data_IF_136283924777
#
_entry.id   IF_136283924777
#
_cell.length_a   1.000
_cell.length_b   1.000
_cell.length_c   1.000
_cell.angle_alpha   90.00
_cell.angle_beta   90.00
_cell.angle_gamma   90.00
#
_symmetry.space_group_name_H-M   'P 1'
#
loop_
_entity.id
_entity.type
_entity.pdbx_description
1 polymer ?
#
# COMPACT_ATOMS: atom_id res chain seq x y z
N UNK A 1 15.68 37.46 -20.87
CA UNK A 1 14.27 36.70 -20.95
C UNK A 1 13.64 35.57 -20.71
N UNK A 2 13.25 35.34 -19.14
CA UNK A 2 12.22 35.25 -19.04
C UNK A 2 11.61 33.69 -19.39
N UNK A 3 11.45 32.69 -19.15
CA UNK A 3 10.18 32.55 -18.36
C UNK A 3 10.47 30.88 -17.79
N UNK A 4 11.08 31.04 -16.30
CA UNK A 4 10.71 29.27 -15.09
C UNK A 4 9.12 29.27 -15.09
N UNK A 5 8.81 28.40 -14.86
CA UNK A 5 7.39 27.67 -14.40
C UNK A 5 7.86 26.77 -13.12
N UNK A 6 8.50 27.23 -11.99
CA UNK A 6 8.08 26.22 -10.39
C UNK A 6 7.18 25.92 -9.99
N UNK A 7 6.31 25.07 -9.64
CA UNK A 7 5.75 23.88 -9.30
C UNK A 7 5.97 23.87 -7.70
N UNK A 8 5.88 24.81 -6.89
CA UNK A 8 5.66 24.57 -5.90
C UNK A 8 4.78 23.08 -4.95
N UNK A 9 5.80 22.35 -4.44
CA UNK A 9 4.91 21.24 -3.98
C UNK A 9 4.93 21.79 -2.52
N UNK A 10 3.89 22.06 -2.11
CA UNK A 10 3.27 22.66 -0.78
C UNK A 10 4.09 21.38 0.47
N UNK A 11 4.61 21.86 1.24
CA UNK A 11 5.42 21.02 2.81
C UNK A 11 4.36 21.33 3.74
N UNK A 12 3.43 19.96 4.01
CA UNK A 12 2.24 20.08 4.97
C UNK A 12 3.17 19.97 6.87
N UNK A 13 4.01 20.61 7.18
CA UNK A 13 4.07 20.28 8.41
C UNK A 13 3.21 20.17 9.51
N UNK A 14 2.45 19.30 9.95
CA UNK A 14 1.54 19.83 11.03
C UNK A 14 2.13 19.26 13.13
N UNK A 15 2.16 20.48 12.76
CA UNK A 15 3.01 20.53 14.62
C UNK A 15 1.22 20.61 15.33
N UNK A 16 1.23 19.69 15.88
CA UNK A 16 -0.24 19.83 16.73
C UNK A 16 0.47 20.09 18.34
N UNK A 17 0.28 20.99 19.11
CA UNK A 17 0.20 21.18 20.38
C UNK A 17 -1.24 21.48 20.86
N UNK A 18 -1.53 20.26 22.07
CA UNK A 18 -2.88 20.36 22.22
C UNK A 18 -3.46 21.54 22.83
N UNK A 19 -4.98 21.39 23.23
CA UNK A 19 -5.60 21.64 24.84
C UNK A 19 -7.03 21.78 24.49
N UNK A 20 -7.91 20.70 24.81
CA UNK A 20 -9.16 20.97 25.55
C UNK A 20 -10.11 22.57 25.26
N UNK A 21 -11.26 21.97 24.73
CA UNK A 21 -12.55 22.05 25.77
C UNK A 21 -13.54 23.78 25.98
N UNK A 22 -14.18 23.71 24.90
CA UNK A 22 -15.51 24.48 25.70
C UNK A 22 -16.76 24.66 24.72
N UNK A 23 -18.06 24.58 24.69
CA UNK A 23 -19.50 24.93 24.83
C UNK A 23 -19.96 25.17 23.02
N UNK A 24 -21.36 24.81 22.62
CA UNK A 24 -21.98 25.10 21.67
C UNK A 24 -22.88 26.55 21.53
N UNK A 25 -23.49 26.53 20.81
CA UNK A 25 -24.84 27.55 20.36
C UNK A 25 -25.41 26.84 19.43
N UNK A 26 -26.39 26.82 19.13
CA UNK A 26 -27.42 26.11 18.57
C UNK A 26 -27.99 27.68 17.49
N UNK A 27 -28.26 27.75 16.42
CA UNK A 27 -29.12 29.19 15.80
C UNK A 27 -30.17 27.97 14.62
N UNK A 28 -30.94 27.76 15.04
CA UNK A 28 -32.34 27.46 14.20
C UNK A 28 -32.56 28.66 13.24
N UNK A 29 -32.80 28.33 11.84
CA UNK A 29 -33.60 29.36 10.70
C UNK A 29 -34.20 28.71 10.05
N UNK A 30 -35.52 28.85 10.07
CA UNK A 30 -36.95 28.52 8.91
C UNK A 30 -36.94 27.74 7.59
N UNK A 31 -37.36 26.97 7.36
CA UNK A 31 -38.09 26.64 6.58
C UNK A 31 -38.36 27.24 5.32
N UNK A 32 -37.93 25.42 4.17
CA UNK A 32 -38.86 26.03 3.16
C UNK A 32 -39.10 24.52 2.32
N UNK A 33 -40.09 24.35 2.04
CA UNK A 33 -40.81 22.59 1.83
C UNK A 33 -40.99 23.02 0.10
N UNK A 34 -40.34 22.01 -0.13
CA UNK A 34 -40.48 21.35 -1.58
C UNK A 34 -40.10 19.77 -1.63
N UNK A 35 -41.04 18.57 -1.83
CA UNK A 35 -40.39 17.69 -2.62
C UNK A 35 -40.99 17.15 -4.09
N UNK A 36 -40.12 16.60 -4.97
CA UNK A 36 -41.07 15.39 -4.95
C UNK A 36 -39.56 14.57 -5.75
N UNK A 37 -40.02 13.15 -5.29
CA UNK A 37 -39.30 11.72 -5.95
C UNK A 37 -38.31 11.67 -6.14
N UNK A 38 -37.75 10.65 -5.49
CA UNK A 38 -36.85 9.11 -5.99
C UNK A 38 -36.56 9.22 -7.41
N UNK A 39 -35.15 8.92 -7.00
CA UNK A 39 -34.53 7.86 -8.21
C UNK A 39 -33.01 7.57 -7.27
N UNK A 40 -33.74 6.11 -6.52
CA UNK A 40 -32.28 5.46 -6.38
C UNK A 40 -31.73 5.10 -6.61
N UNK A 41 -30.74 6.23 -6.80
CA UNK A 41 -28.68 5.55 -7.14
C UNK A 41 -28.70 5.06 -5.54
N UNK A 42 -27.94 4.29 -5.26
CA UNK A 42 -27.27 3.82 -4.52
C UNK A 42 -25.89 4.16 -4.38
N UNK A 43 -25.66 5.25 -3.74
CA UNK A 43 -24.40 5.77 -3.40
C UNK A 43 -24.13 4.88 -2.70
N UNK A 44 -23.24 3.87 -2.63
CA UNK A 44 -22.10 3.39 -1.37
C UNK A 44 -21.33 4.35 -1.03
N UNK A 45 -21.64 5.04 -0.01
CA UNK A 45 -21.40 6.08 0.96
C UNK A 45 -20.29 5.83 1.30
N UNK A 46 -18.99 6.56 1.04
CA UNK A 46 -17.79 7.05 1.72
C UNK A 46 -17.91 7.10 2.95
N UNK A 47 -17.88 6.32 3.93
CA UNK A 47 -17.77 6.52 5.16
C UNK A 47 -16.89 5.55 5.80
N UNK A 48 -16.14 5.78 5.99
CA UNK A 48 -14.72 5.93 6.92
C UNK A 48 -13.52 6.16 6.55
N UNK A 49 -12.08 7.10 6.84
CA UNK A 49 -11.32 7.12 8.13
C UNK A 49 -11.34 8.70 8.26
N UNK A 50 -11.21 8.95 9.79
CA UNK A 50 -10.12 9.89 10.30
C UNK A 50 -8.90 9.93 9.79
N UNK A 51 -8.46 10.81 8.81
CA UNK A 51 -6.96 11.31 7.90
C UNK A 51 -6.97 10.21 6.54
N UNK A 52 -7.87 9.69 6.19
CA UNK A 52 -7.86 8.86 5.14
C UNK A 52 -6.66 7.83 4.82
N UNK A 53 -6.14 7.02 5.79
CA UNK A 53 -5.55 5.74 6.09
C UNK A 53 -6.25 4.62 5.97
N UNK A 54 -6.08 3.26 5.52
CA UNK A 54 -6.66 2.43 5.50
C UNK A 54 -6.62 1.91 6.90
N UNK A 55 -7.98 1.14 7.37
CA UNK A 55 -8.31 0.48 8.71
C UNK A 55 -8.16 -0.75 8.84
N UNK A 56 -8.67 -1.69 9.58
CA UNK A 56 -8.87 -3.09 9.62
C UNK A 56 -10.18 -2.83 8.79
N UNK A 57 -10.95 -2.54 9.11
CA UNK A 57 -12.47 -2.37 8.47
C UNK A 57 -12.63 -2.72 7.00
N UNK A 58 -11.39 -1.68 5.88
CA UNK A 58 -11.43 -1.19 4.60
C UNK A 58 -10.48 -2.87 4.30
N UNK A 59 -10.41 -3.92 5.28
CA UNK A 59 -10.04 -5.35 4.68
C UNK A 59 -10.86 -6.21 4.45
N UNK A 60 -12.44 -6.04 4.81
CA UNK A 60 -13.35 -6.69 4.74
C UNK A 60 -13.75 -6.87 2.70
N UNK A 61 -14.30 -8.69 2.83
CA UNK A 61 -14.27 -8.76 1.02
C UNK A 61 -14.94 -8.21 0.47
N UNK A 62 -14.82 -7.45 -0.71
CA UNK A 62 -14.67 -7.05 -1.86
C UNK A 62 -15.17 -7.41 -3.05
N UNK A 63 -17.11 -7.84 -3.62
CA UNK A 63 -16.95 -8.05 -4.94
C UNK A 63 -16.27 -9.80 -4.65
N UNK A 64 -15.86 -10.17 -5.57
CA UNK A 64 -15.37 -11.96 -5.40
C UNK A 64 -13.96 -11.88 -4.80
N UNK A 65 -13.08 -10.90 -4.15
CA UNK A 65 -11.93 -10.87 -3.64
C UNK A 65 -12.21 -11.05 -1.72
N UNK A 66 -11.81 -11.71 -1.42
CA UNK A 66 -12.34 -12.47 -0.22
C UNK A 66 -11.27 -11.70 1.47
N UNK A 67 -10.91 -10.78 0.51
CA UNK A 67 -9.71 -9.88 1.97
C UNK A 67 -8.59 -10.22 1.94
N UNK A 68 -7.39 -9.82 2.23
CA UNK A 68 -6.28 -10.46 2.87
C UNK A 68 -6.18 -12.02 4.10
N UNK A 69 -5.63 -12.39 3.74
CA UNK A 69 -5.87 -13.77 4.49
C UNK A 69 -4.14 -14.03 5.67
N UNK A 70 -4.50 -13.55 6.70
CA UNK A 70 -3.57 -13.56 7.63
C UNK A 70 -3.01 -15.19 7.64
N UNK A 71 -1.90 -15.76 7.23
CA UNK A 71 -1.66 -17.36 7.02
C UNK A 71 -0.52 -17.86 8.14
N UNK A 72 -0.60 -16.86 9.01
CA UNK A 72 0.37 -16.58 10.36
C UNK A 72 1.75 -15.81 10.84
N UNK A 73 2.62 -16.15 11.36
CA UNK A 73 4.08 -15.56 11.68
C UNK A 73 4.73 -15.80 10.50
N UNK A 74 5.54 -14.54 10.57
CA UNK A 74 7.00 -15.14 9.16
C UNK A 74 8.13 -16.16 9.42
N UNK A 75 8.29 -16.41 8.51
CA UNK A 75 8.90 -17.68 8.22
C UNK A 75 10.41 -17.31 8.20
N UNK A 76 11.08 -16.17 8.38
CA UNK A 76 12.80 -15.88 8.13
C UNK A 76 13.55 -16.71 9.27
N UNK A 77 14.38 -16.84 8.13
CA UNK A 77 15.46 -17.76 9.36
C UNK A 77 16.51 -16.57 10.02
N UNK A 78 17.00 -17.17 11.34
CA UNK A 78 18.37 -16.33 11.80
C UNK A 78 18.86 -15.29 11.07
N UNK A 79 19.63 -16.25 9.82
CA UNK A 79 20.04 -15.56 9.29
C UNK A 79 19.22 -14.66 8.08
N UNK A 80 18.49 -14.84 7.64
CA UNK A 80 17.61 -13.54 7.57
C UNK A 80 16.95 -12.35 8.28
N UNK A 81 17.41 -12.58 9.46
CA UNK A 81 17.14 -11.21 10.39
C UNK A 81 18.39 -10.86 10.66
N UNK A 82 19.57 -11.10 10.36
CA UNK A 82 21.02 -10.81 10.38
C UNK A 82 20.84 -9.24 10.04
N UNK A 83 21.11 -8.23 10.79
CA UNK A 83 21.14 -6.70 11.01
C UNK A 83 22.13 -6.21 9.96
N UNK A 84 21.86 -5.23 9.12
CA UNK A 84 22.70 -4.75 7.86
C UNK A 84 22.80 -3.03 8.59
N UNK A 85 23.69 -2.46 8.83
CA UNK A 85 23.38 -1.12 9.17
C UNK A 85 23.22 -0.17 8.02
N UNK A 86 23.13 -0.33 6.54
CA UNK A 86 22.82 0.04 5.10
C UNK A 86 21.52 0.13 4.81
N UNK A 87 20.84 -1.21 5.32
CA UNK A 87 19.67 -1.64 4.75
C UNK A 87 20.07 -2.53 3.33
N UNK A 88 19.03 -2.81 2.90
CA UNK A 88 19.00 -3.52 1.81
C UNK A 88 17.66 -3.85 0.47
N UNK A 89 17.85 -3.89 -0.84
CA UNK A 89 16.49 -4.18 -1.24
C UNK A 89 16.99 -5.20 -2.41
N UNK A 90 16.53 -6.34 -2.95
CA UNK A 90 16.97 -6.80 -3.39
C UNK A 90 15.40 -7.68 -4.37
N UNK A 91 15.59 -7.34 -5.83
CA UNK A 91 14.94 -7.78 -6.63
C UNK A 91 14.87 -9.19 -6.98
N UNK A 92 14.03 -10.28 -7.18
CA UNK A 92 14.76 -11.20 -7.66
C UNK A 92 14.15 -11.42 -9.08
N UNK A 93 15.02 -12.11 -9.95
CA UNK A 93 15.02 -12.46 -11.20
C UNK A 93 13.73 -12.71 -11.81
N UNK A 94 13.50 -11.85 -13.17
CA UNK A 94 11.92 -12.21 -13.68
C UNK A 94 12.09 -13.64 -14.61
N UNK A 95 10.85 -13.92 -14.26
CA UNK A 95 10.92 -15.46 -15.05
C UNK A 95 10.88 -15.38 -16.40
N UNK A 96 10.50 -16.58 -16.88
CA UNK A 96 10.76 -17.01 -18.86
C UNK A 96 9.72 -16.20 -19.30
N UNK A 97 8.43 -15.65 -18.47
CA UNK A 97 7.23 -15.13 -19.15
C UNK A 97 7.71 -13.04 -18.92
N UNK A 98 8.81 -12.96 -18.29
CA UNK A 98 9.33 -11.33 -17.65
C UNK A 98 8.23 -11.17 -16.75
N UNK A 99 7.97 -12.29 -15.72
CA UNK A 99 6.84 -11.34 -14.33
C UNK A 99 7.65 -11.15 -13.62
N UNK A 100 7.63 -10.25 -12.69
CA UNK A 100 8.30 -10.22 -11.22
C UNK A 100 8.10 -11.49 -10.56
N UNK A 101 9.34 -12.41 -9.83
CA UNK A 101 8.75 -13.25 -8.73
C UNK A 101 9.33 -13.04 -7.54
N UNK A 102 9.47 -11.80 -7.35
CA UNK A 102 9.69 -11.81 -5.38
C UNK A 102 10.77 -9.98 -5.42
N UNK A 103 10.26 -9.73 -4.03
CA UNK A 103 11.51 -8.94 -3.62
C UNK A 103 11.64 -9.40 -2.33
N UNK A 104 12.98 -8.68 -1.40
CA UNK A 104 13.20 -8.63 -0.54
C UNK A 104 13.70 -7.57 -0.14
N UNK A 105 13.39 -7.02 1.00
CA UNK A 105 14.39 -5.96 1.97
C UNK A 105 14.68 -6.29 3.16
N UNK A 106 15.75 -5.24 3.82
CA UNK A 106 15.94 -5.45 5.29
C UNK A 106 15.77 -3.81 5.27
N UNK A 107 14.38 -3.21 5.74
CA UNK A 107 14.11 -2.04 5.46
C UNK A 107 14.32 -1.44 7.23
N UNK A 108 15.05 0.01 6.54
CA UNK A 108 15.71 1.15 7.87
C UNK A 108 14.93 2.55 7.94
N UNK A 109 14.51 3.06 8.97
CA UNK A 109 14.52 3.97 9.10
C UNK A 109 14.60 5.01 7.68
N UNK A 110 16.44 4.89 7.70
CA UNK A 110 16.95 5.61 6.73
C UNK A 110 16.50 6.02 5.38
N UNK A 111 15.95 4.50 4.50
CA UNK A 111 14.99 4.46 3.44
C UNK A 111 13.82 5.32 3.15
N UNK A 112 13.03 5.57 4.12
CA UNK A 112 11.75 6.01 4.23
C UNK A 112 11.86 6.98 3.14
N UNK A 113 10.89 7.18 2.33
CA UNK A 113 10.98 8.39 1.10
C UNK A 113 11.74 8.47 0.22
N UNK A 114 12.69 7.04 0.06
CA UNK A 114 13.87 6.93 -0.80
C UNK A 114 13.57 6.82 -1.78
N UNK A 115 12.13 5.95 -2.27
CA UNK A 115 11.80 5.10 -3.75
C UNK A 115 11.56 6.25 -4.75
N UNK A 116 11.20 5.63 -6.20
CA UNK A 116 10.50 6.43 -7.14
C UNK A 116 8.94 6.04 -7.28
N UNK A 117 8.52 6.93 -7.77
CA UNK A 117 7.32 6.06 -8.61
C UNK A 117 7.18 5.93 -9.30
N UNK A 118 6.18 4.48 -9.81
CA UNK A 118 6.06 3.82 -10.71
C UNK A 118 6.28 4.16 -12.39
N UNK A 119 6.79 3.71 -13.17
CA UNK A 119 7.70 4.55 -14.27
C UNK A 119 6.68 4.12 -14.86
N UNK A 120 5.47 5.08 -15.91
CA UNK A 120 4.25 4.91 -16.49
C UNK A 120 4.76 4.62 -17.98
N UNK A 121 5.71 4.02 -18.26
CA UNK A 121 6.47 3.38 -19.55
C UNK A 121 6.40 1.67 -19.29
N UNK A 122 7.06 1.43 -18.48
CA UNK A 122 6.67 0.07 -18.03
C UNK A 122 5.38 -0.49 -17.48
N UNK A 123 5.14 -1.61 -18.45
CA UNK A 123 4.20 -2.25 -18.74
C UNK A 123 4.14 -3.45 -18.02
N UNK A 124 4.13 -3.98 -15.96
CA UNK A 124 4.11 -5.23 -15.97
C UNK A 124 3.38 -6.43 -17.09
N UNK A 125 3.97 -7.77 -17.03
CA UNK A 125 3.10 -8.73 -17.62
C UNK A 125 1.36 -8.77 -17.23
N UNK A 126 0.84 -9.20 -18.14
CA UNK A 126 -0.85 -8.66 -18.09
C UNK A 126 -1.41 -7.60 -18.07
N UNK A 127 -0.67 -6.38 -17.68
CA UNK A 127 -1.33 -5.00 -17.26
C UNK A 127 -1.70 -4.42 -18.55
N UNK A 128 -3.02 -3.69 -18.13
CA UNK A 128 -4.21 -2.92 -19.54
C UNK A 128 -4.60 -1.48 -18.66
N UNK A 129 -3.73 -0.84 -19.22
CA UNK A 129 -4.39 0.69 -19.16
C UNK A 129 -6.02 1.24 -19.24
N UNK A 130 -6.29 1.64 -18.43
CA UNK A 130 -7.95 2.41 -18.31
C UNK A 130 -8.33 1.98 -17.40
N UNK A 131 -9.79 2.83 -16.93
CA UNK A 131 -10.34 3.04 -15.87
C UNK A 131 -11.59 1.14 -15.48
N UNK A 132 -11.45 0.73 -16.66
CA UNK A 132 -12.06 -0.22 -16.85
C UNK A 132 -11.73 -2.00 -16.45
N UNK A 133 -10.35 -1.58 -16.44
CA UNK A 133 -9.25 -2.66 -15.79
C UNK A 133 -8.86 -2.70 -14.74
N UNK A 134 -8.80 -1.09 -14.48
CA UNK A 134 -8.83 -1.12 -12.99
C UNK A 134 -6.96 -1.50 -12.45
N UNK A 135 -6.28 -1.57 -12.99
CA UNK A 135 -4.79 -2.13 -13.01
C UNK A 135 -3.82 -0.90 -12.56
N UNK A 136 -3.16 -1.17 -11.90
CA UNK A 136 -2.20 -0.41 -11.20
C UNK A 136 -0.50 -1.25 -11.48
N UNK A 137 0.27 -0.85 -11.56
CA UNK A 137 1.78 -0.69 -11.11
C UNK A 137 2.06 -1.15 -9.74
N UNK A 138 1.98 -2.28 -9.57
CA UNK A 138 2.36 -2.52 -8.06
C UNK A 138 3.38 -2.47 -8.07
N UNK A 139 3.89 -2.16 -6.47
CA UNK A 139 5.74 -2.25 -5.95
C UNK A 139 5.62 -3.20 -5.48
N UNK A 140 6.25 -4.47 -5.45
CA UNK A 140 6.66 -5.38 -4.81
C UNK A 140 8.02 -4.79 -3.33
N UNK A 141 8.37 -4.05 -3.27
CA UNK A 141 8.81 -3.11 -2.31
C UNK A 141 8.67 -1.91 -2.50
N UNK A 142 7.91 -1.19 -1.70
CA UNK A 142 6.87 0.02 -1.91
C UNK A 142 8.02 1.10 -1.85
N UNK A 143 7.03 2.16 -2.59
CA UNK A 143 8.13 3.66 -3.14
C UNK A 143 8.82 4.19 -1.39
N UNK A 144 7.77 3.84 -0.43
CA UNK A 144 7.89 4.20 1.05
C UNK A 144 9.08 3.60 1.59
N UNK A 145 9.40 2.75 1.19
CA UNK A 145 10.79 1.84 1.88
C UNK A 145 11.84 1.95 0.30
N UNK A 146 12.17 2.51 -0.03
CA UNK A 146 13.07 2.88 -0.95
C UNK A 146 13.00 1.54 -2.53
N UNK A 147 11.82 1.64 -2.72
CA UNK A 147 11.53 0.57 -3.58
C UNK A 147 11.72 1.84 -5.16
N UNK A 148 12.71 0.92 -5.72
CA UNK A 148 12.36 1.98 -7.54
C UNK A 148 11.23 1.39 -8.38
N UNK A 149 10.68 2.65 -9.08
CA UNK A 149 9.35 2.30 -9.64
C UNK A 149 10.18 2.65 -11.15
N UNK A 150 11.40 2.39 -11.05
CA UNK A 150 12.25 1.96 -12.92
C UNK A 150 12.77 0.59 -12.90
N UNK A 151 12.31 0.15 -12.19
CA UNK A 151 12.87 -1.89 -12.10
C UNK A 151 11.28 -2.33 -12.00
N UNK A 152 11.52 -3.14 -13.20
CA UNK A 152 10.59 -4.43 -14.32
C UNK A 152 10.88 -5.92 -13.06
N UNK A 153 11.65 -5.70 -12.34
CA UNK A 153 11.71 -7.01 -11.33
C UNK A 153 10.85 -6.52 -9.96
N UNK A 154 10.26 -4.94 -10.10
CA UNK A 154 9.41 -4.99 -8.50
C UNK A 154 8.36 -4.14 -8.68
N UNK A 155 7.46 -4.16 -9.91
CA UNK A 155 6.37 -3.57 -10.34
C UNK A 155 5.87 -4.99 -11.02
N UNK A 156 4.67 -5.03 -10.35
CA UNK A 156 3.42 -6.57 -11.05
C UNK A 156 2.19 -5.58 -11.03
N UNK A 157 1.28 -6.43 -11.94
CA UNK A 157 0.14 -5.94 -12.46
C UNK A 157 -1.31 -6.55 -11.01
N UNK A 158 -1.71 -5.66 -10.71
CA UNK A 158 -2.37 -5.68 -9.57
C UNK A 158 -3.46 -4.98 -9.98
N UNK A 159 -4.63 -5.17 -9.55
CA UNK A 159 -6.37 -4.54 -9.40
C UNK A 159 -5.82 -3.09 -8.00
N UNK A 160 -6.35 -2.38 -8.35
CA UNK A 160 -5.91 -0.94 -7.97
C UNK A 160 -6.74 -0.91 -6.75
N UNK A 161 -8.36 -1.40 -7.00
CA UNK A 161 -9.08 -1.69 -5.77
C UNK A 161 -9.34 -2.91 -6.06
N UNK A 162 -9.36 -3.61 -4.79
CA UNK A 162 -9.29 -3.43 -3.15
C UNK A 162 -7.71 -3.79 -3.17
N UNK A 163 -6.88 -4.04 -4.32
CA UNK A 163 -5.91 -4.86 -3.87
C UNK A 163 -4.83 -4.03 -3.48
N UNK A 164 -4.01 -3.13 -4.29
CA UNK A 164 -2.93 -2.30 -3.79
C UNK A 164 -3.31 -1.32 -3.28
N UNK A 165 -4.48 -1.02 -3.05
CA UNK A 165 -5.13 -0.29 -1.86
C UNK A 165 -6.98 -0.31 -1.66
N UNK A 166 -7.31 -0.76 -0.45
CA UNK A 166 -6.56 -0.33 0.50
C UNK A 166 -6.21 -1.45 1.12
N UNK A 167 -6.03 -2.98 0.59
CA UNK A 167 -5.40 -3.97 1.17
C UNK A 167 -4.01 -4.27 1.52
N UNK A 168 -2.92 -3.91 0.69
CA UNK A 168 -1.32 -4.18 0.72
C UNK A 168 -1.05 -2.88 1.38
N UNK A 169 -1.42 -1.14 1.28
CA UNK A 169 -1.39 -0.38 2.19
C UNK A 169 -1.32 -0.50 3.45
N UNK A 170 -2.58 -1.10 3.85
CA UNK A 170 -2.66 -1.41 5.19
C UNK A 170 -1.53 -1.93 5.89
N UNK A 171 -1.18 -3.08 5.15
CA UNK A 171 0.38 -3.63 5.87
C UNK A 171 1.57 -2.93 5.33
N UNK A 172 1.67 -2.03 4.84
CA UNK A 172 2.66 -1.39 4.14
C UNK A 172 3.07 -0.11 5.58
N UNK A 173 1.65 0.33 5.76
CA UNK A 173 1.49 1.39 6.59
C UNK A 173 1.83 0.38 8.25
N UNK A 174 1.75 -0.66 8.32
CA UNK A 174 1.83 -1.07 9.94
C UNK A 174 3.33 -0.96 10.27
N UNK A 175 3.93 -1.75 8.97
CA UNK A 175 5.50 -1.58 8.74
C UNK A 175 6.56 -0.29 9.07
N UNK A 176 5.46 0.83 8.36
CA UNK A 176 6.00 2.54 8.21
C UNK A 176 6.01 3.12 9.70
N UNK A 177 4.68 2.52 10.56
CA UNK A 177 4.77 3.17 11.92
C UNK A 177 6.36 1.91 12.65
N UNK A 178 6.55 1.19 13.00
CA UNK A 178 7.51 0.61 13.26
C UNK A 178 8.25 1.41 12.87
N UNK A 179 8.75 1.54 11.32
CA UNK A 179 10.15 2.07 11.64
C UNK A 179 10.12 3.53 11.47
N UNK A 180 8.82 4.48 12.02
CA UNK A 180 9.30 5.68 12.39
C UNK A 180 9.60 5.68 13.97
N UNK A 181 9.13 4.58 14.60
CA UNK A 181 9.83 3.84 15.92
C UNK A 181 11.31 3.76 16.43
N UNK A 182 11.89 3.29 14.85
CA UNK A 182 13.12 2.96 14.71
C UNK A 182 13.24 1.55 14.79
N UNK A 183 12.46 1.02 14.10
CA UNK A 183 12.80 -0.58 14.17
C UNK A 183 13.33 -0.60 12.82
N UNK A 184 14.00 -1.69 12.14
CA UNK A 184 14.73 -2.54 11.39
C UNK A 184 14.01 -3.45 11.24
N UNK A 185 13.10 -3.86 9.87
CA UNK A 185 12.06 -4.46 9.31
C UNK A 185 12.76 -5.57 8.47
N UNK A 186 12.47 -6.93 8.46
CA UNK A 186 12.80 -7.76 7.52
C UNK A 186 11.39 -8.11 6.35
N UNK A 187 11.54 -7.74 5.09
CA UNK A 187 10.62 -7.88 4.39
C UNK A 187 10.62 -8.65 3.37
N UNK A 188 9.63 -9.19 3.05
CA UNK A 188 9.20 -10.05 1.79
C UNK A 188 8.25 -9.94 1.20
N UNK A 189 8.40 -10.00 -0.49
CA UNK A 189 6.64 -9.81 -1.31
C UNK A 189 6.79 -11.05 -2.60
N UNK A 190 6.41 -11.41 -2.72
CA UNK A 190 5.91 -13.03 -3.68
C UNK A 190 4.35 -13.32 -4.26
N UNK A 191 4.49 -12.11 -5.60
CA UNK A 191 3.81 -12.98 -6.45
C UNK A 191 3.17 -14.00 -6.46
N UNK A 192 2.32 -14.59 -6.65
CA UNK A 192 2.11 -16.31 -6.56
C UNK A 192 1.42 -16.37 -8.17
N UNK A 193 1.71 -17.02 -9.29
CA UNK A 193 1.05 -16.83 -10.03
C UNK A 193 1.02 -18.05 -10.51
N UNK A 194 -0.66 -18.47 -10.93
CA UNK A 194 -1.36 -19.99 -11.46
C UNK A 194 -0.41 -20.09 -12.89
N UNK A 195 -0.01 -21.68 -13.27
CA UNK A 195 0.69 -21.66 -15.08
C UNK A 195 1.15 -20.66 -15.42
N UNK A 196 0.62 -20.05 -16.47
CA UNK A 196 1.51 -19.32 -17.33
C UNK A 196 0.74 -17.94 -17.68
N UNK A 197 -0.41 -17.79 -16.35
CA UNK A 197 -1.29 -16.57 -16.10
C UNK A 197 -0.19 -15.26 -15.84
N UNK A 198 -0.28 -14.33 -16.69
CA UNK A 198 0.33 -12.94 -16.51
C UNK A 198 0.55 -12.18 -15.45
N UNK A 199 -0.44 -11.94 -14.67
CA UNK A 199 -1.01 -11.45 -13.74
C UNK A 199 -0.97 -12.85 -12.64
N UNK A 200 -0.42 -12.47 -11.23
CA UNK A 200 -0.44 -13.56 -10.17
C UNK A 200 -1.72 -13.36 -9.59
N UNK A 201 -2.29 -14.46 -8.93
CA UNK A 201 -3.05 -14.90 -8.57
C UNK A 201 -3.60 -14.37 -7.01
N UNK A 202 -2.30 -14.08 -6.13
CA UNK A 202 -2.14 -13.29 -4.84
C UNK A 202 -0.85 -12.72 -4.63
N UNK A 203 -0.68 -11.98 -3.55
CA UNK A 203 0.60 -11.57 -3.61
C UNK A 203 0.79 -12.19 -1.62
N UNK A 204 1.97 -12.28 -1.71
CA UNK A 204 2.22 -12.94 -0.46
C UNK A 204 3.03 -11.75 0.28
N UNK A 205 2.76 -11.40 1.29
CA UNK A 205 3.79 -10.82 2.48
C UNK A 205 4.25 -10.97 3.37
N UNK A 206 5.47 -10.84 3.63
CA UNK A 206 5.80 -11.25 5.08
C UNK A 206 6.92 -10.26 5.30
N UNK A 207 6.37 -10.04 6.82
CA UNK A 207 7.47 -8.92 7.35
C UNK A 207 7.47 -9.35 8.92
N UNK A 208 8.77 -9.20 9.16
CA UNK A 208 9.50 -9.22 10.93
C UNK A 208 10.20 -8.38 11.30
N UNK A 209 9.64 -7.69 12.54
CA UNK A 209 11.14 -6.62 12.91
C UNK A 209 12.13 -7.71 13.96
N UNK A 210 13.47 -6.79 13.84
CA UNK A 210 14.19 -7.68 14.46
C UNK A 210 14.67 -6.92 16.07
N UNK A 211 14.09 -6.31 16.11
CA UNK A 211 14.13 -5.59 17.68
C UNK A 211 13.08 -7.11 18.79
N UNK A 212 13.66 -7.31 19.98
CA UNK A 212 12.83 -7.80 20.90
C UNK A 212 11.79 -7.36 21.05
N UNK A 213 11.20 -6.20 21.49
CA UNK A 213 9.45 -5.63 21.60
C UNK A 213 8.67 -5.51 20.10
N UNK A 214 8.93 -5.83 18.93
CA UNK A 214 8.53 -6.04 17.71
C UNK A 214 6.88 -6.31 17.36
N UNK A 215 5.78 -5.30 16.81
CA UNK A 215 4.73 -5.68 16.85
C UNK A 215 4.63 -6.12 15.47
N UNK A 216 5.54 -6.13 14.59
CA UNK A 216 5.62 -6.52 13.35
C UNK A 216 6.20 -7.89 13.02
N UNK A 217 5.30 -8.66 12.85
CA UNK A 217 5.67 -10.54 12.82
C UNK A 217 4.49 -10.75 11.88
N UNK A 218 4.17 -10.78 10.73
CA UNK A 218 2.75 -11.19 10.27
C UNK A 218 3.13 -12.18 8.84
N UNK A 219 2.97 -12.83 8.51
CA UNK A 219 2.85 -13.55 6.79
C UNK A 219 1.35 -13.42 6.39
N UNK A 220 0.85 -12.56 6.02
CA UNK A 220 -0.74 -12.54 4.77
C UNK A 220 -0.12 -12.83 3.26
N UNK A 221 -1.49 -13.58 2.57
CA UNK A 221 -2.07 -13.62 1.32
C UNK A 221 -2.94 -12.81 1.17
N UNK A 222 -2.94 -11.92 -0.13
CA UNK A 222 -3.36 -10.93 -0.51
C UNK A 222 -4.15 -11.28 -1.52
N UNK A 223 -5.12 -11.86 -1.86
CA UNK A 223 -5.91 -12.39 -3.53
C UNK A 223 -6.24 -10.88 -4.47
N UNK A 224 -5.46 -11.43 -5.41
CA UNK A 224 -5.80 -10.54 -6.64
C UNK A 224 -6.35 -10.49 -7.66
N UNK A 225 -7.73 -10.31 -6.81
CA UNK A 225 -9.10 -10.39 -7.51
C UNK A 225 -9.75 -8.70 -7.60
N UNK A 226 -10.59 -8.65 -8.73
CA UNK A 226 -11.63 -7.21 -8.27
C UNK A 226 -13.27 -8.41 -7.62
#
# INVERSE_FOLDING_TARGET
MKNMNKLLGTLLTLLIVGAASWLGLDLNSSNDKSTPSSTTHEQVTQQHTQNGLPTKEDLAPTGNNSGPKEVGLATFSADDLKDNQNGWITYHSLDQLKRPTGAEALIKKKMINTGTSANREIRPPGFVSGPKYDHSRGHLIAKQFGGSGDERKNLVTLYQFPVNDPYMNYYELAIRQALNKGETVRYRVTPNYTKNELIPESVTLEAQGLNANTTINFKVEIPNKK
#
